data_IF_429341396424
#
_entry.id   IF_429341396424
#
_cell.length_a   1.000
_cell.length_b   1.000
_cell.length_c   1.000
_cell.angle_alpha   90.00
_cell.angle_beta   90.00
_cell.angle_gamma   90.00
#
_symmetry.space_group_name_H-M   'P 1'
#
loop_
_entity.id
_entity.type
_entity.pdbx_description
1 polymer ?
#
# COMPACT_ATOMS: atom_id res chain seq x y z
N UNK A 1 35.13 8.61 8.74
CA UNK A 1 33.58 8.50 8.30
C UNK A 1 32.95 9.94 9.10
N UNK A 2 32.84 10.44 10.00
CA UNK A 2 31.88 11.19 10.60
C UNK A 2 32.11 12.71 9.43
N UNK A 3 33.44 12.85 9.39
CA UNK A 3 33.58 14.60 8.74
C UNK A 3 32.93 13.99 7.32
N UNK A 4 32.80 12.92 6.78
CA UNK A 4 32.62 12.89 4.84
C UNK A 4 30.79 13.00 4.47
N UNK A 5 30.31 12.89 5.56
CA UNK A 5 28.76 12.94 5.89
C UNK A 5 28.86 14.17 5.77
N UNK A 6 29.45 15.08 6.77
CA UNK A 6 28.85 16.46 7.23
C UNK A 6 29.14 17.45 5.74
N UNK A 7 30.36 16.77 4.87
CA UNK A 7 30.58 17.66 3.62
C UNK A 7 30.05 17.64 2.57
N UNK A 8 29.14 16.45 2.79
CA UNK A 8 28.12 15.40 1.68
C UNK A 8 27.08 16.43 2.13
N UNK A 9 26.42 16.41 3.30
CA UNK A 9 25.26 17.09 3.61
C UNK A 9 25.76 18.75 2.90
N UNK A 10 26.60 19.26 3.60
CA UNK A 10 27.44 20.90 3.08
C UNK A 10 27.29 20.82 1.69
N UNK A 11 27.49 20.10 0.88
CA UNK A 11 27.63 20.22 -0.71
C UNK A 11 26.42 19.90 -1.72
N UNK A 12 25.11 19.37 -0.40
CA UNK A 12 23.64 19.28 -0.97
C UNK A 12 23.05 20.56 -0.86
N UNK A 13 23.85 21.33 0.52
CA UNK A 13 22.56 22.37 1.13
C UNK A 13 23.81 23.80 0.00
N UNK A 14 24.65 23.42 0.03
CA UNK A 14 25.28 24.56 -1.16
C UNK A 14 25.19 24.34 -2.79
N UNK A 15 24.65 23.29 -3.49
CA UNK A 15 23.73 23.08 -4.74
C UNK A 15 22.17 23.79 -4.65
N UNK A 16 22.12 23.93 -3.50
CA UNK A 16 20.46 24.93 -3.14
C UNK A 16 20.37 26.25 -3.37
N UNK A 17 21.56 27.04 -2.61
CA UNK A 17 22.41 28.42 -2.65
C UNK A 17 22.34 28.76 -3.62
N UNK A 18 22.68 28.43 -4.91
CA UNK A 18 23.16 28.98 -6.56
C UNK A 18 21.77 28.48 -6.95
N UNK A 19 20.81 29.21 -6.82
CA UNK A 19 19.25 29.42 -7.97
C UNK A 19 20.01 28.99 -9.28
N UNK A 20 20.71 27.71 -9.99
CA UNK A 20 21.05 27.20 -11.57
C UNK A 20 19.47 27.05 -12.19
N UNK A 21 18.84 28.30 -12.71
CA UNK A 21 17.50 28.20 -13.22
C UNK A 21 17.81 26.73 -13.87
N UNK A 22 16.66 26.31 -13.71
CA UNK A 22 16.13 24.72 -13.74
C UNK A 22 16.02 24.86 -15.31
N UNK A 23 17.16 23.21 -15.95
CA UNK A 23 16.78 23.76 -17.41
C UNK A 23 15.38 23.93 -18.47
N UNK A 24 15.03 24.62 -19.32
CA UNK A 24 13.74 25.01 -19.41
C UNK A 24 13.05 23.56 -20.06
N UNK A 25 13.24 22.55 -20.03
CA UNK A 25 12.66 21.60 -20.24
C UNK A 25 12.24 20.86 -18.82
N UNK A 26 12.94 20.88 -17.75
CA UNK A 26 12.10 20.58 -16.58
C UNK A 26 11.38 21.96 -16.09
N UNK A 27 10.30 21.70 -15.05
CA UNK A 27 9.56 22.84 -14.82
C UNK A 27 8.31 22.23 -13.53
N UNK A 28 8.10 23.01 -12.62
CA UNK A 28 6.82 22.64 -12.06
C UNK A 28 7.35 21.73 -11.01
N UNK A 29 8.71 21.80 -10.68
CA UNK A 29 9.18 21.11 -9.17
C UNK A 29 8.29 21.36 -8.42
N UNK A 30 7.65 20.57 -7.24
CA UNK A 30 7.32 20.79 -6.01
C UNK A 30 8.37 19.59 -5.60
N UNK A 31 8.78 20.38 -4.05
CA UNK A 31 9.07 19.22 -2.69
C UNK A 31 7.80 19.62 -1.74
N UNK A 32 7.53 18.21 -1.52
CA UNK A 32 6.68 17.45 -1.04
C UNK A 32 6.95 16.79 0.43
N UNK A 33 5.94 16.30 1.27
CA UNK A 33 6.74 15.76 2.21
C UNK A 33 5.45 15.35 3.28
N UNK A 34 5.44 14.40 4.55
CA UNK A 34 4.51 14.29 5.50
C UNK A 34 5.27 12.86 6.55
N UNK A 35 4.85 13.73 7.71
CA UNK A 35 5.20 13.14 9.19
C UNK A 35 4.23 12.31 9.47
N UNK A 36 4.20 10.90 10.26
CA UNK A 36 3.29 10.33 10.98
C UNK A 36 3.91 10.03 12.35
N UNK A 37 3.68 10.36 13.40
CA UNK A 37 3.88 10.28 14.76
C UNK A 37 2.94 9.60 15.74
N UNK A 38 3.02 8.72 16.25
CA UNK A 38 1.87 7.36 16.87
C UNK A 38 2.37 7.29 17.71
N UNK A 39 1.18 6.74 19.18
CA UNK A 39 1.51 6.57 20.37
C UNK A 39 0.23 4.93 19.74
N UNK A 40 0.51 3.55 20.03
CA UNK A 40 -0.24 2.24 20.07
C UNK A 40 -0.02 1.87 21.58
N UNK A 41 -1.10 1.23 21.58
CA UNK A 41 -1.22 0.28 22.71
C UNK A 41 -2.66 -0.76 21.99
N UNK A 42 -1.76 -2.13 22.21
CA UNK A 42 -1.66 -3.01 21.80
C UNK A 42 -1.82 -4.22 22.84
N UNK A 43 -3.35 -4.64 22.94
CA UNK A 43 -3.65 -5.62 24.22
C UNK A 43 -3.63 -7.07 23.65
N UNK A 44 -2.90 -7.30 22.77
CA UNK A 44 -2.93 -9.24 22.19
C UNK A 44 -2.22 -9.51 23.22
N UNK A 45 -2.88 -10.82 23.79
CA UNK A 45 -2.02 -12.03 24.33
C UNK A 45 -0.99 -12.39 24.16
N UNK A 46 -0.05 -12.48 24.71
CA UNK A 46 1.38 -12.66 24.40
C UNK A 46 2.08 -11.74 23.46
N UNK A 47 1.68 -10.76 22.70
CA UNK A 47 2.64 -9.80 22.40
C UNK A 47 1.49 -8.37 22.53
N UNK A 48 1.46 -7.79 23.86
CA UNK A 48 0.82 -6.73 24.17
C UNK A 48 2.16 -6.00 24.42
N UNK A 49 1.76 -4.86 23.78
CA UNK A 49 2.79 -3.06 23.65
C UNK A 49 1.91 -2.40 23.98
N UNK A 50 3.09 -1.30 24.58
CA UNK A 50 2.59 0.19 24.64
C UNK A 50 3.67 0.94 24.18
N UNK A 51 3.56 2.12 23.23
CA UNK A 51 4.72 2.57 22.86
C UNK A 51 4.24 3.45 21.79
N UNK A 52 5.63 4.64 21.77
CA UNK A 52 5.39 5.83 21.09
C UNK A 52 5.93 5.49 19.94
N UNK A 53 5.79 5.80 18.44
CA UNK A 53 5.92 5.23 17.32
C UNK A 53 6.25 6.68 16.32
N UNK A 54 7.69 6.25 15.47
CA UNK A 54 7.79 7.42 14.33
C UNK A 54 7.33 6.86 13.06
N UNK A 55 5.95 6.36 13.25
CA UNK A 55 5.89 5.72 11.78
C UNK A 55 5.81 5.35 10.71
N UNK A 56 5.99 6.73 10.03
CA UNK A 56 6.27 7.10 8.65
C UNK A 56 6.38 8.38 8.04
N UNK A 57 7.25 8.55 7.77
CA UNK A 57 8.03 9.94 7.56
C UNK A 57 8.53 9.29 5.85
N UNK A 58 8.27 10.67 4.85
CA UNK A 58 8.15 10.51 3.60
C UNK A 58 8.43 12.21 2.77
N UNK A 59 9.43 12.10 2.11
CA UNK A 59 9.86 13.57 0.76
C UNK A 59 9.91 12.91 -0.38
N UNK A 60 8.75 13.82 -0.98
CA UNK A 60 8.85 13.50 -2.59
C UNK A 60 9.24 14.91 -3.36
N UNK A 61 9.87 14.51 -4.57
CA UNK A 61 9.80 15.27 -5.56
C UNK A 61 8.84 14.64 -6.72
N UNK A 62 8.60 15.82 -7.39
CA UNK A 62 7.69 15.37 -8.62
C UNK A 62 7.83 16.93 -9.58
N UNK A 63 7.21 16.75 -11.10
CA UNK A 63 7.14 17.78 -11.73
C UNK A 63 7.05 16.84 -13.13
N UNK A 64 7.29 18.17 -14.33
CA UNK A 64 6.79 17.69 -15.56
C UNK A 64 8.41 18.03 -16.29
N UNK A 65 8.52 17.34 -17.19
CA UNK A 65 9.73 17.35 -18.24
C UNK A 65 8.60 17.26 -19.61
N UNK A 66 9.44 18.65 -20.46
CA UNK A 66 7.81 19.32 -21.52
C UNK A 66 6.93 18.94 -20.96
N UNK A 67 6.05 19.04 -21.63
CA UNK A 67 4.58 19.63 -21.45
C UNK A 67 3.92 18.12 -20.88
N UNK A 68 3.96 16.91 -22.00
CA UNK A 68 3.29 15.76 -21.54
C UNK A 68 3.67 14.54 -20.23
N UNK A 69 5.09 14.93 -19.87
CA UNK A 69 5.88 14.18 -19.09
C UNK A 69 5.97 14.80 -17.53
N UNK A 70 4.49 13.74 -16.96
CA UNK A 70 5.40 13.91 -15.06
C UNK A 70 6.25 12.69 -14.59
N UNK A 71 6.69 13.35 -13.51
CA UNK A 71 7.91 12.47 -13.12
C UNK A 71 7.77 12.57 -11.63
N UNK A 72 8.28 11.99 -10.82
CA UNK A 72 8.28 11.49 -9.06
C UNK A 72 9.05 10.67 -8.80
N UNK A 73 9.76 11.17 -7.89
CA UNK A 73 10.60 10.58 -6.97
C UNK A 73 10.19 10.57 -5.34
N UNK A 74 10.06 9.55 -4.67
CA UNK A 74 9.69 9.45 -3.40
C UNK A 74 10.67 8.44 -2.61
N UNK A 75 11.35 9.38 -1.29
CA UNK A 75 11.67 8.66 -0.31
C UNK A 75 11.11 8.21 0.77
N UNK A 76 10.65 7.13 1.79
CA UNK A 76 10.68 7.20 2.84
C UNK A 76 11.53 6.83 3.89
N UNK A 77 11.30 7.25 5.28
CA UNK A 77 12.33 7.24 5.87
C UNK A 77 11.72 6.55 7.27
N UNK A 78 11.63 5.86 7.75
CA UNK A 78 11.37 4.42 9.07
C UNK A 78 11.56 5.23 10.27
N UNK A 79 11.09 5.14 11.11
CA UNK A 79 11.14 5.29 12.42
C UNK A 79 11.85 4.06 13.31
N UNK A 80 11.07 3.87 14.02
CA UNK A 80 10.77 2.65 14.86
C UNK A 80 9.63 1.42 15.03
N UNK A 81 9.01 1.71 13.75
CA UNK A 81 8.17 0.90 12.80
C UNK A 81 8.37 0.92 11.61
N UNK A 82 9.20 0.23 11.01
CA UNK A 82 9.81 -0.17 9.97
C UNK A 82 8.80 -1.47 9.50
N UNK A 83 7.74 -1.27 8.16
CA UNK A 83 7.29 -1.60 7.38
C UNK A 83 8.16 -1.84 6.06
N UNK A 84 9.53 -1.30 5.92
CA UNK A 84 10.06 -1.10 4.62
C UNK A 84 10.86 -2.23 4.79
N UNK A 85 11.91 -2.40 5.69
CA UNK A 85 13.14 -2.55 5.94
C UNK A 85 13.95 -1.34 6.21
N UNK A 86 15.36 -1.48 5.55
CA UNK A 86 16.16 -0.15 5.26
C UNK A 86 15.63 1.17 4.79
N UNK A 87 16.24 2.11 5.93
CA UNK A 87 16.03 3.46 5.62
C UNK A 87 17.31 4.42 5.07
N UNK A 88 17.29 5.12 4.13
CA UNK A 88 16.03 5.43 3.76
C UNK A 88 15.68 4.45 2.67
N UNK A 89 14.35 4.43 1.87
CA UNK A 89 14.02 3.41 1.57
C UNK A 89 12.98 4.41 0.06
N UNK A 90 13.81 4.58 -1.30
CA UNK A 90 13.18 4.33 -2.33
C UNK A 90 12.09 3.84 -2.69
N UNK A 91 10.55 4.55 -2.61
CA UNK A 91 9.12 4.26 -2.84
C UNK A 91 8.56 4.38 -3.93
N UNK A 92 8.47 5.26 -4.50
CA UNK A 92 7.96 5.51 -5.81
C UNK A 92 9.38 6.28 -6.98
N UNK A 93 9.68 6.21 -7.59
CA UNK A 93 10.57 6.37 -8.91
C UNK A 93 9.49 6.20 -10.19
N UNK A 94 8.99 7.17 -10.73
CA UNK A 94 8.37 6.96 -12.18
C UNK A 94 8.48 7.82 -13.22
N UNK A 95 8.08 8.11 -14.33
CA UNK A 95 7.52 8.77 -15.54
C UNK A 95 6.41 8.73 -16.39
N UNK A 96 5.35 9.42 -16.44
CA UNK A 96 4.39 9.11 -16.88
C UNK A 96 3.94 10.33 -17.76
N UNK A 97 3.51 9.61 -19.28
CA UNK A 97 3.02 10.39 -20.49
C UNK A 97 1.74 10.42 -20.61
N UNK A 98 1.04 11.75 -20.35
CA UNK A 98 0.05 12.64 -19.99
C UNK A 98 -0.88 13.11 -21.25
N UNK A 99 -0.22 12.86 -22.47
CA UNK A 99 -0.79 13.93 -23.56
C UNK A 99 -2.56 13.97 -23.59
N UNK A 100 -3.02 12.47 -23.82
CA UNK A 100 -3.77 12.32 -23.92
C UNK A 100 -4.94 11.70 -22.55
N UNK A 101 -5.74 12.12 -22.24
CA UNK A 101 -7.07 12.07 -21.54
C UNK A 101 -7.28 10.45 -21.09
N UNK A 102 -7.52 10.11 -22.27
CA UNK A 102 -8.16 8.17 -22.87
C UNK A 102 -6.87 7.30 -22.86
N UNK A 103 -5.64 7.91 -22.76
CA UNK A 103 -4.34 6.94 -23.28
C UNK A 103 -3.11 7.63 -22.54
N UNK A 104 -2.62 7.20 -21.58
CA UNK A 104 -1.63 7.83 -20.69
C UNK A 104 -0.76 6.25 -20.51
N UNK A 105 0.46 6.46 -20.48
CA UNK A 105 2.13 5.65 -20.08
C UNK A 105 2.56 5.95 -18.77
N UNK A 106 3.07 5.34 -18.25
CA UNK A 106 3.46 4.91 -16.69
C UNK A 106 4.27 3.94 -16.56
N UNK A 107 5.65 3.88 -16.72
CA UNK A 107 6.79 3.24 -16.30
C UNK A 107 7.62 3.83 -15.27
N UNK A 108 8.13 2.66 -14.39
CA UNK A 108 8.84 2.44 -13.45
C UNK A 108 8.27 2.09 -12.42
N UNK A 109 8.83 2.56 -10.62
CA UNK A 109 8.14 2.03 -9.78
C UNK A 109 7.36 2.44 -8.80
N UNK A 110 5.85 2.31 -9.06
CA UNK A 110 4.63 2.80 -8.46
C UNK A 110 3.75 1.96 -7.89
N UNK A 111 2.84 2.43 -7.27
CA UNK A 111 1.31 1.56 -6.67
C UNK A 111 1.00 0.95 -7.41
N UNK A 112 0.61 -0.50 -7.20
CA UNK A 112 0.01 -1.13 -8.45
C UNK A 112 -1.56 -0.88 -8.86
N UNK A 113 -1.91 -1.38 -9.78
CA UNK A 113 -3.79 -0.58 -10.23
C UNK A 113 -4.57 -1.91 -9.91
N UNK A 114 -4.60 -1.75 -8.62
CA UNK A 114 -5.47 -2.84 -7.83
C UNK A 114 -6.07 -2.64 -6.29
N UNK A 115 -7.39 -2.53 -6.78
CA UNK A 115 -8.34 -1.92 -5.31
C UNK A 115 -8.63 -0.18 -5.56
N UNK A 116 -9.03 0.37 -4.60
CA UNK A 116 -9.17 1.50 -4.45
C UNK A 116 -8.40 2.25 -3.11
N UNK A 117 -8.30 1.43 -2.27
CA UNK A 117 -7.85 1.36 -1.23
C UNK A 117 -6.41 1.72 -1.22
N UNK A 118 -5.69 0.50 -1.94
CA UNK A 118 -3.87 0.91 -2.60
C UNK A 118 -3.63 1.98 -2.96
N UNK A 119 -3.83 2.70 -4.10
CA UNK A 119 -3.39 4.23 -4.49
C UNK A 119 -3.55 5.40 -3.61
N UNK A 120 -4.34 5.14 -2.26
CA UNK A 120 -4.68 6.37 -1.54
C UNK A 120 -3.42 6.35 -0.55
N UNK A 121 -3.61 8.14 -0.44
CA UNK A 121 -2.00 8.15 0.32
C UNK A 121 -2.34 8.19 1.81
N UNK A 122 -1.30 7.48 2.68
CA UNK A 122 -1.83 7.12 3.86
C UNK A 122 -2.29 8.31 4.82
N UNK A 123 -2.07 9.55 4.96
CA UNK A 123 -2.62 10.16 5.94
C UNK A 123 -4.49 10.36 5.28
N UNK A 124 -4.25 10.12 3.79
CA UNK A 124 -5.90 10.23 3.26
C UNK A 124 -6.76 8.75 3.72
N UNK A 125 -6.07 7.72 4.14
CA UNK A 125 -6.84 6.73 4.31
C UNK A 125 -7.79 6.71 4.88
N UNK A 126 -8.04 7.57 6.22
CA UNK A 126 -8.87 7.94 6.85
C UNK A 126 -9.09 6.85 8.72
N UNK A 127 -7.65 5.49 8.54
CA UNK A 127 -7.54 4.77 8.95
C UNK A 127 -5.97 4.48 9.70
N UNK A 128 -5.73 3.88 10.66
CA UNK A 128 -4.11 4.18 10.69
C UNK A 128 -3.47 2.65 9.91
N UNK A 129 -4.57 2.07 9.38
CA UNK A 129 -3.91 1.25 8.53
C UNK A 129 -5.03 0.94 7.31
N UNK A 130 -4.37 0.66 5.90
CA UNK A 130 -4.80 -0.10 5.14
C UNK A 130 -5.92 -1.76 5.50
N UNK A 131 -6.66 -1.56 4.57
CA UNK A 131 -7.47 -2.74 5.38
C UNK A 131 -6.94 -3.89 5.29
N UNK A 132 -7.28 -4.87 6.25
CA UNK A 132 -6.52 -6.26 6.57
C UNK A 132 -6.51 -7.09 4.61
N UNK A 133 -7.94 -7.12 4.19
CA UNK A 133 -7.76 -7.90 2.95
C UNK A 133 -6.45 -6.84 1.92
N UNK A 134 -6.38 -5.48 1.82
CA UNK A 134 -6.06 -4.78 0.78
C UNK A 134 -4.39 -5.18 0.77
N UNK A 135 -3.90 -5.14 2.48
CA UNK A 135 -2.15 -4.88 3.31
C UNK A 135 -2.34 -6.21 2.66
N UNK A 136 -2.77 -7.86 2.82
CA UNK A 136 -2.19 -8.94 2.35
C UNK A 136 -2.29 -9.50 1.25
N UNK A 137 -3.50 -8.58 -0.21
CA UNK A 137 -3.36 -9.05 -1.46
C UNK A 137 -3.41 -8.09 -2.19
N UNK A 138 -2.74 -7.24 -1.53
CA UNK A 138 -2.37 -5.64 -2.81
C UNK A 138 -0.99 -5.62 -2.53
N UNK A 139 -0.10 -6.35 -2.20
CA UNK A 139 1.63 -6.00 -2.39
C UNK A 139 2.18 -5.32 -0.83
N UNK A 140 1.32 -5.23 -0.03
CA UNK A 140 1.92 -3.99 1.00
C UNK A 140 2.69 -5.08 2.28
N UNK A 141 2.23 -6.37 2.92
CA UNK A 141 2.75 -7.28 3.51
C UNK A 141 1.87 -8.31 2.46
N UNK A 142 2.44 -8.88 1.93
CA UNK A 142 1.68 -9.62 0.78
C UNK A 142 2.01 -11.09 0.97
N UNK A 143 0.40 -11.71 1.60
CA UNK A 143 0.38 -12.89 1.76
C UNK A 143 1.05 -14.26 1.15
N UNK A 144 1.36 -14.06 -0.46
CA UNK A 144 2.38 -14.77 -0.89
C UNK A 144 3.66 -15.08 -0.38
N UNK A 145 4.50 -13.77 0.05
CA UNK A 145 5.58 -14.36 0.86
C UNK A 145 5.89 -12.99 2.10
N UNK A 146 5.33 -12.21 2.76
CA UNK A 146 4.84 -11.13 3.26
C UNK A 146 5.97 -10.27 3.39
N UNK A 147 6.34 -9.90 1.89
CA UNK A 147 7.53 -9.03 1.61
C UNK A 147 6.69 -7.71 1.65
N UNK A 148 7.64 -6.97 2.58
CA UNK A 148 6.92 -5.11 2.64
C UNK A 148 7.09 -4.85 1.39
N UNK A 149 6.25 -4.57 0.48
CA UNK A 149 6.64 -3.31 -0.70
C UNK A 149 5.37 -2.56 -0.81
N UNK A 150 4.57 -2.32 0.25
CA UNK A 150 3.90 -0.74 0.63
C UNK A 150 2.67 -0.74 -1.10
N UNK A 151 2.30 -1.88 -1.39
CA UNK A 151 1.47 -2.30 -2.50
C UNK A 151 2.16 -1.35 -4.02
N UNK A 152 2.98 -1.56 -3.92
CA UNK A 152 4.27 -1.33 -5.41
C UNK A 152 5.20 -2.15 -5.51
N UNK A 153 5.07 -2.03 -6.85
CA UNK A 153 5.98 -2.83 -8.00
C UNK A 153 6.35 -2.09 -9.03
N UNK A 154 7.44 -2.72 -9.87
CA UNK A 154 8.03 -2.39 -11.51
C UNK A 154 7.32 -2.75 -11.98
N UNK A 155 7.07 -1.80 -13.24
CA UNK A 155 6.27 -2.17 -14.74
C UNK A 155 5.90 -0.87 -15.22
N UNK A 156 5.43 -1.05 -16.29
CA UNK A 156 4.77 -0.53 -17.23
C UNK A 156 3.12 -0.67 -16.72
N UNK A 157 2.48 0.81 -16.90
CA UNK A 157 0.99 0.75 -16.93
C UNK A 157 0.48 1.68 -18.09
N UNK A 158 -0.96 1.08 -18.95
CA UNK A 158 -1.75 2.08 -19.90
C UNK A 158 -2.91 2.77 -18.45
N UNK A 159 -3.44 3.63 -18.83
CA UNK A 159 -4.29 3.91 -18.38
C UNK A 159 -5.25 5.15 -19.06
N UNK A 160 -6.73 5.36 -18.62
CA UNK A 160 -7.15 6.54 -19.61
C UNK A 160 -8.59 6.71 -18.74
N UNK A 161 -9.27 7.75 -19.26
CA UNK A 161 -10.57 8.45 -18.90
C UNK A 161 -11.10 8.06 -20.03
N UNK A 162 -12.77 8.21 -20.16
CA UNK A 162 -13.38 8.36 -21.26
C UNK A 162 -15.05 8.29 -21.12
N UNK A 163 -15.63 8.80 -22.20
CA UNK A 163 -17.17 8.93 -22.26
C UNK A 163 -17.63 10.10 -21.07
N UNK A 164 -16.84 11.04 -21.85
CA UNK A 164 -17.82 12.70 -20.62
C UNK A 164 -18.69 12.63 -20.79
N UNK A 165 -19.68 13.21 -19.38
CA UNK A 165 -20.83 13.75 -19.69
C UNK A 165 -20.97 15.27 -20.07
N UNK A 166 -22.21 15.63 -20.47
CA UNK A 166 -21.96 17.20 -20.78
C UNK A 166 -21.76 18.26 -19.97
N UNK A 167 -21.23 17.99 -18.15
CA UNK A 167 -20.50 18.81 -17.42
C UNK A 167 -19.14 18.43 -17.53
N UNK A 168 -18.77 17.60 -18.52
CA UNK A 168 -17.26 17.07 -18.31
C UNK A 168 -16.79 15.86 -18.00
N UNK A 169 -17.20 15.97 -16.93
CA UNK A 169 -17.19 14.77 -16.01
C UNK A 169 -16.79 13.11 -16.61
N UNK A 170 -15.53 12.22 -16.41
CA UNK A 170 -15.46 10.79 -17.04
C UNK A 170 -16.40 10.45 -16.04
N UNK A 171 -17.14 9.28 -16.93
CA UNK A 171 -17.58 8.17 -16.50
C UNK A 171 -17.17 6.88 -16.58
N UNK A 172 -15.81 6.54 -17.23
CA UNK A 172 -15.02 5.29 -17.11
C UNK A 172 -13.56 5.99 -17.01
N UNK A 173 -13.16 5.08 -16.37
CA UNK A 173 -11.76 4.83 -16.02
C UNK A 173 -11.19 3.47 -16.01
N UNK A 174 -10.02 3.41 -16.72
CA UNK A 174 -9.02 1.82 -17.05
C UNK A 174 -7.54 2.30 -16.63
N UNK A 175 -6.92 1.47 -15.93
CA UNK A 175 -6.12 0.96 -15.92
C UNK A 175 -5.29 -0.42 -16.03
N UNK A 176 -4.16 -0.98 -16.83
CA UNK A 176 -3.40 -2.20 -16.86
C UNK A 176 -2.38 -2.12 -16.99
N UNK A 177 -1.25 -2.97 -16.24
CA UNK A 177 -0.28 -2.79 -16.38
C UNK A 177 0.78 -3.54 -16.46
N UNK A 178 1.86 -4.63 -16.22
CA UNK A 178 2.73 -5.78 -16.91
C UNK A 178 3.82 -5.22 -15.54
N UNK A 179 3.92 -6.10 -14.61
CA UNK A 179 4.73 -6.01 -13.82
C UNK A 179 6.07 -7.13 -13.17
N UNK A 180 7.40 -6.77 -12.59
CA UNK A 180 8.18 -7.54 -12.19
C UNK A 180 7.44 -9.30 -11.27
N UNK A 181 6.54 -8.28 -10.46
CA UNK A 181 5.92 -9.55 -9.13
C UNK A 181 6.68 -9.93 -8.53
N UNK A 182 7.59 -8.83 -7.65
CA UNK A 182 8.47 -9.16 -6.59
C UNK A 182 8.91 -7.76 -5.68
N UNK A 183 7.53 -7.02 -6.06
CA UNK A 183 7.55 -5.54 -5.27
C UNK A 183 8.83 -4.94 -5.40
N UNK A 184 8.70 -3.70 -4.33
CA UNK A 184 9.96 -2.66 -4.34
C UNK A 184 11.12 -2.85 -4.13
N UNK A 185 12.07 -2.27 -4.84
CA UNK A 185 13.44 -2.45 -5.28
C UNK A 185 14.09 -3.84 -5.61
N UNK A 186 12.74 -4.83 -6.00
CA UNK A 186 13.39 -6.18 -6.01
C UNK A 186 13.69 -6.50 -7.33
N UNK A 187 14.75 -7.35 -8.17
CA UNK A 187 14.80 -7.75 -9.14
C UNK A 187 14.09 -8.88 -9.47
N UNK A 188 13.43 -8.71 -10.31
CA UNK A 188 12.75 -10.39 -11.23
C UNK A 188 14.20 -11.52 -11.11
N UNK A 189 13.51 -12.62 -10.78
CA UNK A 189 14.32 -13.60 -10.57
C UNK A 189 13.81 -14.55 -11.32
N UNK A 190 12.52 -14.73 -11.26
CA UNK A 190 11.62 -15.90 -12.25
C UNK A 190 11.21 -15.89 -13.56
N UNK A 191 11.48 -14.33 -14.43
CA UNK A 191 11.62 -13.78 -15.34
C UNK A 191 9.87 -14.22 -16.16
N UNK A 192 9.13 -14.52 -15.55
CA UNK A 192 7.68 -13.84 -14.90
C UNK A 192 6.89 -12.57 -14.49
N UNK A 193 5.45 -12.26 -15.14
CA UNK A 193 5.51 -10.81 -15.18
C UNK A 193 3.82 -10.97 -14.72
N UNK A 194 3.55 -9.99 -13.58
CA UNK A 194 2.36 -10.25 -13.64
C UNK A 194 1.65 -9.04 -14.08
N UNK A 195 0.49 -9.47 -14.59
CA UNK A 195 -0.61 -8.64 -15.11
C UNK A 195 -1.93 -8.20 -14.35
N UNK A 196 -2.00 -6.79 -13.90
CA UNK A 196 -2.35 -6.03 -12.91
C UNK A 196 -3.02 -4.86 -13.44
N UNK A 197 -4.68 -5.13 -12.87
CA UNK A 197 -5.48 -4.01 -13.75
C UNK A 197 -6.57 -3.95 -13.28
N UNK A 198 -7.33 -2.83 -13.52
CA UNK A 198 -8.64 -2.85 -13.41
C UNK A 198 -10.09 -1.39 -14.21
N UNK A 199 -11.11 -1.57 -14.12
CA UNK A 199 -11.94 -0.59 -14.58
C UNK A 199 -12.62 -0.04 -13.73
N UNK A 200 -13.12 1.04 -14.00
CA UNK A 200 -14.20 1.34 -12.76
C UNK A 200 -15.32 2.31 -13.67
N UNK A 201 -17.04 2.35 -13.03
CA UNK A 201 -17.53 3.85 -13.41
C UNK A 201 -17.90 4.44 -13.03
N UNK A 202 -17.93 5.37 -13.00
CA UNK A 202 -17.99 6.84 -12.20
C UNK A 202 -19.77 7.06 -12.44
N UNK A 203 -21.27 6.70 -12.11
CA UNK A 203 -22.21 6.66 -12.47
C UNK A 203 -22.57 8.39 -11.96
N UNK A 204 -22.78 8.65 -10.85
CA UNK A 204 -22.51 9.95 -10.18
C UNK A 204 -21.61 10.80 -9.68
N UNK A 205 -21.65 11.83 -9.19
CA UNK A 205 -20.78 12.67 -8.99
C UNK A 205 -20.24 12.17 -7.55
N UNK A 206 -18.84 11.74 -7.07
CA UNK A 206 -18.38 11.60 -5.77
C UNK A 206 -18.24 10.06 -5.77
N UNK A 207 -19.17 8.98 -6.96
CA UNK A 207 -19.36 7.62 -6.65
C UNK A 207 -18.56 7.29 -8.17
N UNK A 208 -17.73 6.05 -7.50
CA UNK A 208 -17.33 5.06 -8.55
C UNK A 208 -17.60 3.86 -7.95
N UNK A 209 -17.41 2.64 -8.77
CA UNK A 209 -17.69 1.06 -8.97
C UNK A 209 -16.50 0.60 -9.65
N UNK A 210 -16.03 -0.23 -9.30
CA UNK A 210 -14.74 -0.82 -9.98
C UNK A 210 -14.45 -2.23 -9.63
N UNK A 211 -13.69 -3.03 -10.60
CA UNK A 211 -13.59 -4.48 -11.04
C UNK A 211 -12.15 -4.17 -11.12
N UNK A 212 -11.33 -5.12 -10.14
CA UNK A 212 -10.20 -5.43 -10.33
C UNK A 212 -9.54 -6.89 -10.87
N UNK A 213 -8.53 -7.25 -11.44
CA UNK A 213 -7.65 -8.23 -12.16
C UNK A 213 -6.23 -8.45 -11.78
N UNK A 214 -5.86 -9.15 -11.30
CA UNK A 214 -4.53 -9.60 -10.89
C UNK A 214 -4.16 -11.48 -11.20
N UNK A 215 -3.33 -11.31 -12.25
CA UNK A 215 -2.71 -12.95 -12.34
C UNK A 215 -0.86 -12.99 -12.48
N UNK A 216 -0.37 -13.34 -12.01
CA UNK A 216 1.19 -13.63 -12.28
C UNK A 216 1.73 -14.60 -10.96
N UNK A 217 2.79 -14.21 -10.43
CA UNK A 217 3.70 -14.82 -9.92
C UNK A 217 4.62 -14.56 -8.42
N UNK A 218 4.60 -15.06 -7.49
CA UNK A 218 5.69 -14.09 -6.69
C UNK A 218 6.77 -15.60 -6.47
N UNK A 219 8.06 -15.17 -6.48
CA UNK A 219 8.82 -16.33 -6.91
C UNK A 219 10.04 -15.66 -5.26
N UNK A 220 10.98 -16.94 -5.05
CA UNK A 220 12.02 -17.16 -4.27
C UNK A 220 12.94 -17.89 -4.70
N UNK A 221 14.11 -17.28 -4.43
CA UNK A 221 15.13 -18.39 -4.44
C UNK A 221 15.55 -19.33 -3.25
N UNK A 222 15.78 -20.69 -3.17
CA UNK A 222 16.21 -20.66 -2.02
C UNK A 222 16.00 -22.43 -1.98
N UNK A 223 15.49 -22.89 -0.52
CA UNK A 223 15.58 -24.39 -0.20
C UNK A 223 14.07 -24.94 -0.12
N UNK A 224 13.62 -25.96 -0.37
CA UNK A 224 12.18 -26.60 0.02
C UNK A 224 12.48 -27.90 0.03
N UNK A 225 11.49 -28.83 0.58
CA UNK A 225 10.99 -29.87 0.72
C UNK A 225 9.45 -30.44 -0.18
N UNK A 226 10.27 -31.39 -0.81
CA UNK A 226 8.37 -31.91 -1.00
C UNK A 226 7.80 -32.57 -0.24
N UNK A 227 6.44 -33.14 -0.56
CA UNK A 227 5.51 -34.10 -0.13
C UNK A 227 6.13 -35.62 0.11
N UNK A 228 7.21 -36.18 -0.37
CA UNK A 228 7.91 -37.21 -0.49
C UNK A 228 9.20 -37.34 0.31
N UNK A 229 9.52 -35.96 1.04
CA UNK A 229 10.81 -35.79 1.88
C UNK A 229 11.67 -35.49 0.95
N UNK A 230 11.79 -35.20 -0.48
CA UNK A 230 13.19 -34.75 -1.06
C UNK A 230 13.35 -33.09 -1.74
N UNK A 231 14.73 -33.57 -0.55
CA UNK A 231 15.00 -31.14 -0.87
C UNK A 231 15.39 -30.90 -1.89
N UNK A 232 14.90 -29.80 -2.36
CA UNK A 232 15.70 -29.20 -3.94
C UNK A 232 16.19 -27.63 -3.77
N UNK A 233 16.40 -27.06 -4.45
CA UNK A 233 17.55 -25.88 -4.21
C UNK A 233 17.41 -25.36 -5.62
N UNK A 234 16.71 -23.64 -5.38
CA UNK A 234 16.66 -22.83 -7.15
C UNK A 234 15.86 -21.72 -6.94
N UNK A 235 14.96 -21.96 -7.55
CA UNK A 235 13.95 -19.99 -7.84
C UNK A 235 12.73 -21.70 -8.00
N UNK A 236 11.59 -20.90 -7.18
CA UNK A 236 10.39 -21.56 -6.59
C UNK A 236 9.42 -20.31 -7.05
N UNK A 237 8.66 -20.17 -8.06
CA UNK A 237 7.73 -19.53 -8.33
C UNK A 237 6.06 -19.48 -8.04
N UNK A 238 5.14 -19.21 -7.25
CA UNK A 238 4.11 -19.67 -6.44
C UNK A 238 3.12 -18.67 -7.61
N UNK A 239 2.09 -19.40 -8.25
CA UNK A 239 1.68 -18.55 -9.32
C UNK A 239 -0.01 -18.13 -8.17
N UNK A 240 -0.49 -16.90 -8.44
CA UNK A 240 -1.13 -16.04 -8.18
C UNK A 240 -1.75 -15.16 -8.89
N UNK A 241 -3.52 -15.45 -8.76
CA UNK A 241 -4.98 -14.85 -9.35
C UNK A 241 -5.95 -14.02 -8.05
N UNK A 242 -5.91 -13.14 -8.67
CA UNK A 242 -6.54 -12.03 -7.60
C UNK A 242 -7.88 -11.65 -8.37
N UNK A 243 -9.28 -11.13 -7.66
CA UNK A 243 -9.78 -10.05 -8.32
C UNK A 243 -10.44 -9.44 -7.18
N UNK A 244 -10.57 -8.25 -6.99
CA UNK A 244 -11.65 -7.48 -6.25
C UNK A 244 -12.47 -6.34 -6.94
N UNK A 245 -13.55 -6.68 -6.08
CA UNK A 245 -15.01 -5.61 -6.07
C UNK A 245 -14.54 -4.41 -5.21
N UNK A 246 -14.85 -3.28 -5.98
CA UNK A 246 -14.61 -2.01 -4.95
C UNK A 246 -15.70 -1.13 -5.10
N UNK A 247 -16.13 -0.12 -3.66
CA UNK A 247 -17.60 0.47 -4.34
C UNK A 247 -16.90 1.74 -3.21
N UNK A 248 -17.29 2.69 -3.91
CA UNK A 248 -16.82 4.23 -2.81
C UNK A 248 -17.75 5.77 -2.97
N UNK A 249 -17.81 5.83 -2.39
CA UNK A 249 -18.69 7.12 -2.25
C UNK A 249 -18.58 8.28 -1.49
N UNK A 250 -17.96 9.60 -2.14
CA UNK A 250 -17.80 10.37 -1.34
C UNK A 250 -18.44 11.53 -1.88
N UNK A 251 -19.13 12.19 -0.95
CA UNK A 251 -19.94 13.52 -1.25
C UNK A 251 -19.98 14.65 0.53
N UNK A 252 -19.51 15.57 -0.16
CA UNK A 252 -19.01 16.84 0.82
C UNK A 252 -18.09 16.14 1.66
N UNK A 253 -18.03 16.24 2.84
CA UNK A 253 -17.25 15.69 3.84
C UNK A 253 -17.28 14.19 4.56
N UNK A 254 -18.46 13.85 3.87
CA UNK A 254 -18.68 12.17 3.88
C UNK A 254 -17.83 11.05 2.93
N UNK A 255 -16.97 10.01 3.32
CA UNK A 255 -16.79 8.82 2.99
C UNK A 255 -17.14 7.84 2.68
N UNK A 256 -17.72 6.78 2.24
CA UNK A 256 -18.38 5.48 2.37
C UNK A 256 -17.27 4.65 1.44
N UNK A 257 -16.55 3.46 1.50
CA UNK A 257 -15.80 2.73 1.26
C UNK A 257 -16.22 1.22 1.53
N UNK A 258 -15.93 0.56 0.77
CA UNK A 258 -16.18 -0.86 0.73
C UNK A 258 -15.62 -1.45 -0.25
N UNK A 259 -14.36 -2.49 0.09
CA UNK A 259 -14.08 -3.58 -1.11
C UNK A 259 -14.14 -4.89 -0.25
N UNK A 260 -14.06 -6.36 -1.81
CA UNK A 260 -13.75 -7.42 -1.61
C UNK A 260 -12.54 -7.82 -2.46
N UNK A 261 -11.91 -8.40 -1.47
CA UNK A 261 -10.73 -8.94 -2.16
C UNK A 261 -10.41 -10.22 -1.81
N UNK A 262 -9.95 -11.44 -3.15
CA UNK A 262 -10.36 -13.05 -2.96
C UNK A 262 -8.75 -12.96 -4.09
N UNK A 263 -8.04 -14.02 -3.60
CA UNK A 263 -6.42 -14.72 -4.30
C UNK A 263 -6.66 -16.40 -4.05
N UNK A 264 -6.25 -16.25 -5.37
CA UNK A 264 -6.12 -17.73 -5.16
C UNK A 264 -4.53 -17.80 -5.39
N UNK A 265 -3.70 -19.00 -4.93
CA UNK A 265 -2.57 -19.53 -4.64
C UNK A 265 -1.70 -19.43 -3.62
N UNK A 266 -0.77 -20.64 -3.60
CA UNK A 266 -0.27 -20.71 -2.44
C UNK A 266 1.04 -19.47 -2.00
N UNK A 267 1.01 -19.15 -0.23
CA UNK A 267 2.44 -18.73 0.23
C UNK A 267 3.65 -19.43 0.88
N UNK A 268 4.14 -18.85 0.76
CA UNK A 268 5.76 -19.62 1.39
C UNK A 268 5.27 -19.46 2.91
N UNK A 269 6.00 -19.95 3.84
CA UNK A 269 5.56 -20.64 5.06
C UNK A 269 6.39 -19.45 5.86
N UNK A 270 7.44 -19.37 5.32
CA UNK A 270 8.66 -17.91 6.24
C UNK A 270 8.16 -16.70 5.41
N UNK A 271 7.97 -15.72 6.13
CA UNK A 271 8.80 -14.10 5.65
C UNK A 271 10.01 -14.09 5.20
N UNK A 272 10.32 -13.25 4.16
CA UNK A 272 11.63 -12.58 4.20
C UNK A 272 11.96 -11.55 5.31
N UNK A 273 13.04 -12.24 5.86
CA UNK A 273 13.97 -11.25 6.38
C UNK A 273 14.28 -9.95 5.94
N UNK A 274 15.20 -10.45 4.49
CA UNK A 274 15.34 -8.88 4.02
C UNK A 274 14.20 -8.57 2.59
N UNK A 275 14.85 -7.72 1.70
CA UNK A 275 14.10 -7.09 0.77
C UNK A 275 14.41 -8.16 -0.57
N UNK A 276 15.85 -8.49 -0.30
CA UNK A 276 16.94 -9.35 -2.00
C UNK A 276 16.09 -10.58 -1.82
N UNK A 277 15.00 -10.82 -2.30
CA UNK A 277 14.31 -11.95 -3.39
C UNK A 277 15.46 -13.06 -4.02
N UNK A 278 16.59 -12.54 -4.42
CA UNK A 278 17.70 -13.58 -4.84
C UNK A 278 18.27 -14.20 -3.89
N UNK A 279 18.30 -13.49 -2.82
CA UNK A 279 19.30 -14.71 -1.72
C UNK A 279 18.47 -16.27 -0.67
N UNK A 280 19.20 -16.82 -0.48
CA UNK A 280 18.71 -17.93 -0.57
C UNK A 280 18.12 -17.99 0.89
N UNK A 281 16.67 -18.46 0.55
CA UNK A 281 15.99 -18.56 1.70
C UNK A 281 15.02 -19.71 2.12
N UNK A 282 13.89 -19.69 2.93
CA UNK A 282 13.60 -20.81 3.28
C UNK A 282 11.95 -20.87 1.92
N UNK A 283 11.79 -21.71 1.01
CA UNK A 283 10.61 -21.55 0.15
C UNK A 283 9.74 -22.74 0.29
N UNK A 284 9.50 -23.42 1.49
CA UNK A 284 8.23 -24.11 1.80
C UNK A 284 7.07 -23.60 1.96
N UNK A 285 6.18 -23.94 1.26
CA UNK A 285 4.81 -23.72 1.90
C UNK A 285 4.18 -23.52 2.58
N UNK A 286 3.29 -22.60 3.36
CA UNK A 286 2.66 -22.57 4.24
C UNK A 286 1.20 -23.08 4.07
N UNK A 287 0.92 -23.95 5.20
CA UNK A 287 -0.18 -25.01 5.81
C UNK A 287 -1.42 -23.89 5.54
N UNK A 288 -1.76 -22.75 5.13
CA UNK A 288 -2.91 -21.95 4.93
C UNK A 288 -3.33 -22.52 3.97
N UNK A 289 -2.63 -23.25 2.93
CA UNK A 289 -3.66 -23.47 1.43
C UNK A 289 -3.61 -22.62 0.61
N UNK A 290 -4.22 -22.78 -0.57
CA UNK A 290 -4.39 -21.80 -1.70
C UNK A 290 -5.01 -20.87 -1.96
N UNK A 291 -5.96 -20.57 -0.85
CA UNK A 291 -7.33 -18.98 -1.03
C UNK A 291 -7.01 -18.37 0.17
N UNK A 292 -7.38 -17.18 -0.36
CA UNK A 292 -7.47 -16.02 0.85
C UNK A 292 -8.56 -15.25 0.38
N UNK A 293 -9.30 -14.51 0.97
CA UNK A 293 -10.12 -13.17 1.16
C UNK A 293 -9.89 -12.52 2.29
N UNK A 294 -10.60 -11.20 2.02
CA UNK A 294 -10.93 -10.08 2.69
C UNK A 294 -12.11 -9.14 2.43
N UNK A 295 -12.57 -8.73 3.47
CA UNK A 295 -13.21 -7.71 2.91
C UNK A 295 -13.59 -6.65 3.98
N UNK A 296 -14.01 -5.24 3.60
CA UNK A 296 -14.17 -3.96 4.86
C UNK A 296 -15.44 -3.53 3.65
N UNK A 297 -15.61 -2.59 5.29
CA UNK A 297 -16.65 -1.31 4.67
C UNK A 297 -16.20 -0.33 5.55
N UNK A 298 -16.12 0.64 5.06
CA UNK A 298 -15.90 1.87 6.32
C UNK A 298 -17.00 3.27 6.03
N UNK A 299 -17.23 3.88 7.22
CA UNK A 299 -17.98 5.41 7.16
C UNK A 299 -17.02 6.29 7.98
N UNK A 300 -16.81 7.25 6.88
CA UNK A 300 -16.03 8.91 7.54
C UNK A 300 -17.29 9.79 7.92
N UNK A 301 -18.08 10.46 8.58
CA UNK A 301 -18.88 11.19 9.13
C UNK A 301 -18.55 12.50 9.84
N UNK A 302 -18.77 13.97 8.74
CA UNK A 302 -18.46 14.82 9.70
C UNK A 302 -19.59 15.43 10.76
N UNK A 303 -18.38 15.30 12.03
CA UNK A 303 -19.70 16.48 13.20
C UNK A 303 -19.31 17.53 12.78
N UNK A 304 -18.52 18.26 12.52
CA UNK A 304 -18.22 19.53 12.55
C UNK A 304 -17.37 19.45 10.92
N UNK A 305 -17.86 20.02 9.97
CA UNK A 305 -17.76 20.08 8.56
C UNK A 305 -16.19 20.30 8.84
N UNK A 306 -15.60 19.80 7.68
CA UNK A 306 -13.93 20.51 7.86
C UNK A 306 -13.32 19.98 8.84
N UNK A 307 -13.42 19.81 9.74
CA UNK A 307 -12.96 19.47 11.68
C UNK A 307 -12.73 18.30 11.97
N UNK A 308 -14.08 18.19 12.16
CA UNK A 308 -14.03 17.01 13.56
C UNK A 308 -15.41 15.72 12.33
N UNK A 309 -15.00 14.55 12.37
CA UNK A 309 -15.18 13.44 11.54
C UNK A 309 -15.60 12.25 12.94
N UNK A 310 -16.69 11.83 12.99
CA UNK A 310 -16.61 10.38 13.28
C UNK A 310 -16.02 9.28 12.43
N UNK A 311 -15.89 8.22 12.65
CA UNK A 311 -15.71 7.33 11.73
C UNK A 311 -15.97 5.36 12.35
N UNK A 312 -16.07 4.71 11.53
CA UNK A 312 -16.47 3.16 11.86
C UNK A 312 -15.71 2.41 10.74
N UNK A 313 -15.22 1.50 10.88
CA UNK A 313 -14.92 0.50 10.13
C UNK A 313 -14.90 -1.15 10.71
N UNK A 314 -15.41 -1.96 9.41
CA UNK A 314 -15.59 -3.45 9.96
C UNK A 314 -14.27 -3.82 8.67
N UNK A 315 -13.80 -5.11 9.27
CA UNK A 315 -12.31 -5.24 8.63
C UNK A 315 -12.38 -6.56 8.95
N UNK A 316 -12.54 -7.28 7.54
CA UNK A 316 -12.11 -8.89 8.10
C UNK A 316 -11.10 -9.54 6.91
N UNK A 317 -10.20 -10.34 7.42
CA UNK A 317 -9.27 -11.24 6.44
C UNK A 317 -9.15 -12.49 6.94
N UNK A 318 -9.46 -13.57 6.08
CA UNK A 318 -9.18 -14.92 6.10
C UNK A 318 -8.11 -15.03 4.98
N UNK A 319 -7.06 -16.23 6.03
CA UNK A 319 -5.55 -15.96 4.93
C UNK A 319 -5.77 -17.68 4.42
N UNK A 320 -7.09 -18.34 4.30
CA UNK A 320 -6.96 -19.96 4.45
C UNK A 320 -8.88 -19.99 3.81
N UNK A 321 -9.19 -21.45 3.11
CA UNK A 321 -10.17 -21.89 2.89
C UNK A 321 -11.34 -21.70 4.18
N UNK A 322 -10.44 -22.49 5.26
CA UNK A 322 -11.36 -22.58 6.83
C UNK A 322 -11.22 -21.31 7.06
N UNK A 323 -12.30 -20.85 8.12
CA UNK A 323 -12.49 -19.90 9.46
C UNK A 323 -11.65 -19.91 10.69
N UNK A 324 -10.55 -20.70 10.52
CA UNK A 324 -10.03 -21.40 11.63
C UNK A 324 -8.85 -20.01 12.30
N UNK A 325 -8.57 -19.27 11.13
CA UNK A 325 -7.28 -18.27 11.07
C UNK A 325 -8.36 -16.95 10.37
N UNK A 326 -9.66 -16.62 10.66
CA UNK A 326 -10.42 -15.99 10.39
C UNK A 326 -9.65 -14.40 11.32
N UNK A 327 -9.26 -13.57 11.01
CA UNK A 327 -9.52 -12.27 12.12
C UNK A 327 -10.24 -11.24 11.68
N UNK A 328 -11.32 -10.83 12.44
CA UNK A 328 -12.59 -9.56 12.39
C UNK A 328 -11.43 -8.45 13.20
N UNK A 329 -11.97 -7.45 12.47
CA UNK A 329 -11.54 -5.56 13.48
C UNK A 329 -12.52 -4.68 13.35
N UNK A 330 -13.26 -4.74 14.40
CA UNK A 330 -14.59 -3.17 14.23
C UNK A 330 -13.02 -2.39 15.09
N UNK A 331 -13.34 -1.04 13.92
CA UNK A 331 -12.81 0.29 14.20
C UNK A 331 -13.47 1.40 14.52
N UNK A 332 -13.56 1.53 15.81
CA UNK A 332 -14.25 3.35 16.12
C UNK A 332 -13.48 4.42 16.54
N UNK A 333 -13.80 5.68 15.44
CA UNK A 333 -12.60 6.61 15.91
C UNK A 333 -13.37 8.03 15.57
N UNK A 334 -12.28 8.72 15.87
CA UNK A 334 -12.31 10.29 15.71
C UNK A 334 -11.17 10.81 14.84
N UNK A 335 -11.31 11.94 13.93
CA UNK A 335 -10.45 12.38 14.10
C UNK A 335 -10.39 14.60 13.73
N UNK A 336 -9.37 14.72 14.38
CA UNK A 336 -10.00 15.96 14.34
C UNK A 336 -8.47 16.83 13.44
N UNK A 337 -9.01 17.85 12.56
CA UNK A 337 -8.58 18.56 11.56
C UNK A 337 -7.87 19.75 12.17
N UNK A 338 -7.19 20.36 12.78
CA UNK A 338 -6.58 21.69 13.48
C UNK A 338 -6.28 22.49 12.18
N UNK A 339 -5.22 22.06 10.73
CA UNK A 339 -5.49 22.94 9.62
C UNK A 339 -5.42 21.54 8.30
N UNK A 340 -5.83 21.71 6.99
CA UNK A 340 -5.75 20.72 6.08
C UNK A 340 -4.09 20.11 5.89
N UNK A 341 -3.54 20.52 7.04
CA UNK A 341 -1.92 19.91 6.92
C UNK A 341 -1.61 19.80 8.23
N UNK A 342 -2.31 20.02 9.31
CA UNK A 342 -2.05 18.98 10.91
C UNK A 342 -3.59 18.40 11.63
N UNK A 343 -3.37 17.28 11.39
CA UNK A 343 -4.85 16.39 11.94
C UNK A 343 -3.94 15.08 13.19
N UNK A 344 -4.99 14.96 14.02
CA UNK A 344 -4.97 14.47 14.95
C UNK A 344 -5.95 13.04 14.85
N UNK A 345 -5.67 11.92 14.99
CA UNK A 345 -6.57 10.82 14.75
C UNK A 345 -6.85 9.38 15.98
N UNK A 346 -8.01 9.64 16.70
CA UNK A 346 -7.78 8.83 17.69
C UNK A 346 -9.04 7.11 17.04
N UNK A 347 -8.02 6.24 17.33
CA UNK A 347 -8.78 4.87 17.00
C UNK A 347 -9.13 3.73 18.21
N UNK A 348 -10.27 3.56 18.33
CA UNK A 348 -10.28 2.30 19.63
C UNK A 348 -10.62 1.12 18.99
N UNK A 349 -9.92 -0.07 18.63
CA UNK A 349 -10.40 -1.31 17.46
C UNK A 349 -10.51 -2.34 18.37
N UNK A 350 -11.65 -3.37 18.26
CA UNK A 350 -11.66 -4.45 18.51
C UNK A 350 -11.51 -5.32 17.88
N UNK A 351 -10.62 -6.41 18.20
CA UNK A 351 -10.29 -7.60 17.26
C UNK A 351 -10.72 -9.00 17.94
N UNK A 352 -11.48 -10.03 16.87
CA UNK A 352 -11.66 -11.09 17.00
C UNK A 352 -10.46 -11.82 16.33
N UNK A 353 -9.34 -12.76 16.39
CA UNK A 353 -8.59 -13.54 16.06
C UNK A 353 -8.72 -15.08 16.27
N UNK A 354 -9.50 -15.71 15.72
CA UNK A 354 -10.06 -16.99 15.72
C UNK A 354 -8.33 -17.76 15.34
N UNK A 355 -7.52 -17.44 14.96
CA UNK A 355 -6.01 -18.20 15.37
C UNK A 355 -5.53 -18.16 16.87
N UNK A 356 -6.06 -17.44 17.58
CA UNK A 356 -5.94 -17.75 18.84
C UNK A 356 -6.63 -18.29 19.68
N UNK A 357 -7.75 -18.91 19.03
CA UNK A 357 -8.90 -19.22 19.47
C UNK A 357 -7.99 -20.88 20.58
N UNK A 358 -6.92 -21.57 20.50
CA UNK A 358 -6.30 -22.47 20.74
C UNK A 358 -5.37 -21.99 22.39
N UNK A 359 -5.14 -20.92 22.49
CA UNK A 359 -4.70 -19.90 23.61
C UNK A 359 -6.24 -19.44 24.47
N UNK A 360 -6.96 -19.61 23.55
CA UNK A 360 -8.56 -19.10 24.98
C UNK A 360 -8.70 -17.81 25.00
N UNK A 361 -7.96 -17.37 24.29
CA UNK A 361 -7.87 -15.49 24.25
C UNK A 361 -7.87 -14.82 22.62
N UNK A 362 -8.71 -15.39 21.81
CA UNK A 362 -9.07 -14.92 20.60
C UNK A 362 -9.27 -13.58 20.66
N UNK A 363 -9.67 -12.27 21.60
CA UNK A 363 -10.75 -11.21 21.69
C UNK A 363 -9.06 -10.53 21.83
N UNK A 364 -8.80 -9.18 21.65
CA UNK A 364 -8.05 -8.30 22.21
C UNK A 364 -8.72 -6.71 21.65
N UNK A 365 -8.40 -5.89 22.30
CA UNK A 365 -8.24 -4.20 21.79
C UNK A 365 -7.02 -3.84 21.89
N UNK A 366 -7.18 -2.64 20.82
CA UNK A 366 -5.84 -1.99 20.05
C UNK A 366 -6.52 -0.58 20.58
N UNK A 367 -5.50 0.63 20.97
CA UNK A 367 -6.17 1.76 20.45
C UNK A 367 -4.63 2.97 19.98
N UNK A 368 -4.79 3.55 19.43
CA UNK A 368 -4.15 4.38 18.23
C UNK A 368 -4.44 5.76 18.66
N UNK A 369 -2.96 6.57 18.76
CA UNK A 369 -3.54 8.11 18.37
C UNK A 369 -2.47 8.44 17.64
N UNK A 370 -2.88 9.67 16.59
CA UNK A 370 -1.76 9.54 15.55
C UNK A 370 -1.88 10.50 15.56
N UNK A 371 -0.78 11.77 15.57
CA UNK A 371 -0.90 12.66 14.86
C UNK A 371 0.22 12.92 13.16
N UNK A 372 -0.67 13.14 12.62
CA UNK A 372 -0.30 13.42 11.08
C UNK A 372 0.20 14.80 10.67
N UNK A 373 1.11 15.57 9.88
CA UNK A 373 1.51 16.52 9.22
C UNK A 373 1.80 16.80 7.61
N UNK A 374 1.12 17.37 7.33
CA UNK A 374 2.00 17.42 5.44
C UNK A 374 2.68 18.76 5.28
N UNK A 375 3.62 18.55 4.18
CA UNK A 375 3.79 20.38 3.83
C UNK A 375 4.53 20.35 2.55
#
# INVERSE_FOLDING_TARGET
MRKTIILSAMMLCSLLGKAQEAPKWINNVKLSGFGIVQYQYNGMNNNKSNSFNLRLGRVSLDGRILEDWAWKAQLQFNGNTSTLGASPRLVDLFIEWQKYDFFRVKAGQFKNPFTFDNPIHPIDQGFMSVAQGVQKLASFSDRAGAHPSNGRDIGVQIQGDFLKTGAGRNLVHYQVGVFDGQGINVRDIDQQKNIIGGVWVMPIEGMRLGWFGWTGSYARKGTWTDAVGTTHSGVRSLQQRRYAVSGEYKVKDWTIRSEYVHSTGYAFAKALSNTDAAAASDCNLSADGDKAQGVYALVIAPIIPKKLHAKARYDMYQPSDGAEKQRTQYDLGLDYEFTKNLALSGIYSYVHDRSMNSTGKPNYSMFDLELSFRF
#
